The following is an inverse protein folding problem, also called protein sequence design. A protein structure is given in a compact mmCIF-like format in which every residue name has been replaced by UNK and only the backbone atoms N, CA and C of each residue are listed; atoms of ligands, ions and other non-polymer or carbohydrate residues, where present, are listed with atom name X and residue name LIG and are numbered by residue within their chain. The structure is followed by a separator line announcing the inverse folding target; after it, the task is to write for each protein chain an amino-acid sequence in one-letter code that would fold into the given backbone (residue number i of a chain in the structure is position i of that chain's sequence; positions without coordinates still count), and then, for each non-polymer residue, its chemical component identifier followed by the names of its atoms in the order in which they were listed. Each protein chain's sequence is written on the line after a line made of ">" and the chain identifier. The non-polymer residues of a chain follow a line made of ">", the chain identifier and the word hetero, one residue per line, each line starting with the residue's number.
data_IF_202971371849
#
_entry.id   IF_202971371849
#
_cell.length_a   1.000
_cell.length_b   1.000
_cell.length_c   1.000
_cell.angle_alpha   90.00
_cell.angle_beta   90.00
_cell.angle_gamma   90.00
#
_symmetry.space_group_name_H-M   'P 1'
#
loop_
_entity.id
_entity.type
_entity.pdbx_description
1 polymer ?
#
# COMPACT_ATOMS: atom_id res chain seq x y z
N UNK A 1 -14.75 7.99 -7.00
CA UNK A 1 -15.32 6.81 -6.23
C UNK A 1 -15.61 6.90 -4.91
N UNK A 2 -14.59 7.23 -3.93
CA UNK A 2 -15.11 7.53 -2.42
C UNK A 2 -16.13 8.41 -2.01
N UNK A 3 -16.17 9.78 -2.92
CA UNK A 3 -16.94 10.67 -2.64
C UNK A 3 -18.07 10.87 -3.70
N UNK A 4 -19.53 10.66 -3.62
CA UNK A 4 -20.51 11.29 -4.95
C UNK A 4 -20.09 12.91 -5.16
N UNK A 5 -19.76 12.39 -7.14
CA UNK A 5 -19.64 14.04 -7.36
C UNK A 5 -18.01 14.51 -7.04
N UNK A 6 -17.23 13.71 -6.64
CA UNK A 6 -15.54 13.94 -6.40
C UNK A 6 -14.82 14.30 -7.59
N UNK A 7 -15.41 14.89 -8.53
CA UNK A 7 -14.25 15.72 -9.60
C UNK A 7 -13.45 17.12 -8.83
N UNK A 8 -12.13 16.49 -8.84
CA UNK A 8 -11.03 17.47 -8.60
C UNK A 8 -11.12 17.72 -7.23
N UNK A 9 -10.98 16.88 -6.48
CA UNK A 9 -11.01 17.09 -4.23
C UNK A 9 -9.50 17.17 -4.32
N UNK A 10 -9.08 18.37 -4.41
CA UNK A 10 -7.91 18.83 -3.99
C UNK A 10 -7.63 18.98 -2.23
N UNK A 11 -6.25 18.57 -2.07
CA UNK A 11 -5.52 18.78 -0.59
C UNK A 11 -5.50 20.28 0.09
N UNK A 12 -7.22 21.11 -0.63
CA UNK A 12 -7.05 22.29 0.27
C UNK A 12 -7.46 22.53 1.20
N UNK A 13 -7.70 23.41 2.09
CA UNK A 13 -8.21 23.71 3.05
C UNK A 13 -9.73 23.02 3.77
N UNK A 14 -10.33 23.19 2.39
CA UNK A 14 -12.20 23.15 2.84
C UNK A 14 -12.27 21.64 2.50
N UNK A 15 -11.30 20.91 1.56
CA UNK A 15 -11.43 19.56 1.48
C UNK A 15 -10.82 18.74 2.59
N UNK A 16 -9.45 19.19 3.08
CA UNK A 16 -9.31 18.65 4.36
C UNK A 16 -9.68 18.62 5.57
N UNK A 17 -10.92 19.59 5.99
CA UNK A 17 -11.31 19.70 7.07
C UNK A 17 -12.75 19.33 6.80
N UNK A 18 -13.56 19.16 6.08
CA UNK A 18 -14.47 17.96 5.56
C UNK A 18 -14.29 16.91 5.29
N UNK A 19 -13.20 16.24 5.26
CA UNK A 19 -12.66 14.91 4.87
C UNK A 19 -12.49 14.49 6.50
N UNK A 20 -11.16 15.48 7.20
CA UNK A 20 -11.38 14.85 8.52
C UNK A 20 -12.54 14.53 9.59
N UNK A 21 -13.50 16.16 9.62
CA UNK A 21 -14.67 15.97 10.17
C UNK A 21 -15.35 15.12 9.72
N UNK A 22 -15.48 14.52 8.65
CA UNK A 22 -16.72 13.27 7.96
C UNK A 22 -15.72 12.10 8.64
N UNK A 23 -14.63 12.12 8.64
CA UNK A 23 -14.39 10.69 9.20
C UNK A 23 -14.26 10.74 10.72
N UNK A 24 -13.86 11.49 11.59
CA UNK A 24 -14.13 11.97 13.18
C UNK A 24 -15.60 11.64 13.52
N UNK A 25 -16.45 11.73 12.72
CA UNK A 25 -18.18 11.33 12.81
C UNK A 25 -18.13 10.22 13.26
N UNK A 26 -17.58 9.62 11.81
CA UNK A 26 -17.81 7.82 11.26
C UNK A 26 -16.97 7.35 12.54
N UNK A 27 -15.88 7.30 12.89
CA UNK A 27 -15.29 6.51 13.79
C UNK A 27 -16.04 7.18 14.98
N UNK A 28 -16.64 7.93 15.63
CA UNK A 28 -17.48 8.67 16.95
C UNK A 28 -15.86 8.89 17.82
N UNK A 29 -15.15 9.45 17.36
CA UNK A 29 -14.00 9.99 18.16
C UNK A 29 -13.70 11.60 17.48
N UNK A 30 -13.20 12.21 18.49
CA UNK A 30 -12.64 13.63 18.45
C UNK A 30 -11.33 13.65 17.94
N UNK A 31 -10.61 12.66 17.84
CA UNK A 31 -9.03 12.88 17.09
C UNK A 31 -8.61 11.44 16.65
N UNK A 32 -8.17 11.42 14.94
CA UNK A 32 -7.64 10.59 14.64
C UNK A 32 -5.71 10.47 14.93
N UNK A 33 -5.16 8.99 15.01
CA UNK A 33 -3.83 9.38 15.58
C UNK A 33 -2.79 9.30 13.98
N UNK A 34 -3.51 8.51 13.00
CA UNK A 34 -2.49 8.72 11.76
C UNK A 34 -3.54 9.24 10.57
N UNK A 35 -3.93 10.16 10.12
CA UNK A 35 -4.42 10.66 8.96
C UNK A 35 -3.26 10.31 8.08
N UNK A 36 -3.83 9.87 6.67
CA UNK A 36 -3.10 9.60 5.15
C UNK A 36 -3.77 10.58 4.83
N UNK A 37 -2.56 10.83 3.42
CA UNK A 37 -3.38 11.63 2.06
C UNK A 37 -3.42 10.21 1.00
N UNK A 38 -4.30 9.90 0.63
CA UNK A 38 -4.70 8.58 0.03
C UNK A 38 -4.27 7.91 -1.07
N UNK A 39 -3.59 9.43 -1.93
CA UNK A 39 -2.86 9.41 -3.28
C UNK A 39 -2.58 10.97 -3.64
N UNK A 40 -1.70 11.27 -4.46
CA UNK A 40 -1.45 12.07 -4.81
C UNK A 40 -2.24 13.00 -5.91
N UNK A 41 -2.42 14.50 -5.68
CA UNK A 41 -3.32 15.28 -6.65
C UNK A 41 -2.96 14.97 -8.22
N UNK A 42 -1.20 15.04 -7.91
CA UNK A 42 -0.06 15.15 -9.41
C UNK A 42 0.03 13.84 -9.59
N UNK A 43 0.32 13.68 -11.50
CA UNK A 43 0.29 12.66 -12.02
C UNK A 43 1.28 11.59 -11.14
N UNK A 44 1.64 10.36 -11.11
CA UNK A 44 2.54 9.80 -10.63
C UNK A 44 1.95 8.26 -11.40
N UNK A 45 2.81 7.06 -11.44
CA UNK A 45 2.77 5.88 -11.62
C UNK A 45 2.11 4.99 -10.28
N UNK A 46 0.66 4.99 -10.49
CA UNK A 46 0.00 4.13 -9.67
C UNK A 46 -1.31 2.91 -9.96
N UNK A 47 -1.75 2.34 -9.50
CA UNK A 47 -2.55 1.19 -9.83
C UNK A 47 -2.51 0.45 -11.49
N UNK A 48 -1.54 -0.40 -11.73
CA UNK A 48 -1.55 -0.45 -12.59
C UNK A 48 -0.34 -0.25 -13.62
N UNK A 49 0.29 0.93 -12.89
CA UNK A 49 1.26 1.70 -14.19
C UNK A 49 2.65 1.59 -13.70
N UNK A 50 3.30 1.07 -14.20
CA UNK A 50 5.08 0.97 -14.15
C UNK A 50 5.65 2.63 -14.42
N UNK A 51 5.70 3.33 -15.24
CA UNK A 51 6.43 4.52 -15.95
C UNK A 51 5.80 5.38 -15.41
N UNK A 52 6.05 6.27 -15.01
CA UNK A 52 5.66 7.96 -15.21
C UNK A 52 5.74 8.21 -16.56
N UNK A 53 4.54 9.25 -16.75
CA UNK A 53 4.27 9.17 -18.33
C UNK A 53 4.21 10.87 -18.09
N UNK A 54 5.35 11.50 -18.44
CA UNK A 54 4.69 12.86 -18.32
C UNK A 54 3.73 13.61 -19.13
N UNK A 55 3.29 14.88 -18.51
CA UNK A 55 1.59 15.57 -18.92
C UNK A 55 2.43 16.96 -18.60
N UNK A 56 2.10 17.78 -19.62
CA UNK A 56 2.58 19.07 -19.45
C UNK A 56 1.85 20.34 -19.19
N UNK A 57 0.48 19.56 -19.26
CA UNK A 57 -0.90 20.16 -18.61
C UNK A 57 -1.15 19.59 -17.29
N UNK A 58 -0.35 18.36 -16.34
CA UNK A 58 -0.40 18.17 -14.95
C UNK A 58 0.30 19.87 -13.65
N UNK A 59 -0.06 20.70 -14.18
CA UNK A 59 0.49 22.05 -13.92
C UNK A 59 -0.71 22.37 -11.87
N UNK A 60 -1.98 21.96 -12.07
CA UNK A 60 -3.02 21.84 -11.50
C UNK A 60 -2.89 21.34 -9.98
N UNK A 61 -2.07 21.30 -9.26
CA UNK A 61 -2.36 20.81 -8.07
C UNK A 61 -1.76 21.08 -6.66
N UNK A 62 -2.14 21.25 -5.85
CA UNK A 62 -2.03 22.02 -4.53
C UNK A 62 -0.68 21.66 -4.17
N UNK A 63 0.32 22.92 -3.98
CA UNK A 63 1.98 22.62 -3.47
C UNK A 63 1.63 22.15 -2.25
N UNK A 64 2.80 21.59 -2.32
CA UNK A 64 3.08 21.34 -0.99
C UNK A 64 3.36 21.71 0.67
N UNK A 65 3.84 22.53 0.18
CA UNK A 65 3.78 23.04 1.52
C UNK A 65 2.26 24.52 2.05
N UNK A 66 1.44 23.89 0.81
CA UNK A 66 -0.14 24.46 1.63
C UNK A 66 -0.20 22.82 1.85
N UNK A 67 -0.43 21.74 1.35
CA UNK A 67 -0.45 20.62 2.03
C UNK A 67 -0.37 20.92 3.37
N UNK A 68 0.75 21.06 3.40
CA UNK A 68 1.68 20.57 5.28
C UNK A 68 1.22 21.98 6.46
N UNK A 69 0.56 23.11 5.55
CA UNK A 69 0.47 23.84 6.51
C UNK A 69 -1.08 23.75 6.52
N UNK A 70 -1.95 23.43 5.76
CA UNK A 70 -3.69 22.96 6.07
C UNK A 70 -3.57 21.49 6.95
N UNK A 71 -2.59 20.54 6.89
CA UNK A 71 -2.47 19.66 7.64
C UNK A 71 -1.34 20.31 9.06
N UNK A 72 -0.94 21.03 9.34
CA UNK A 72 -0.40 21.54 10.38
C UNK A 72 -1.78 22.54 11.49
N UNK A 73 -2.71 23.02 10.83
CA UNK A 73 -4.11 23.17 11.37
C UNK A 73 -4.51 22.30 12.20
N UNK A 74 -4.76 21.50 10.95
CA UNK A 74 -5.66 19.86 11.46
C UNK A 74 -4.77 18.83 12.84
N UNK A 75 -3.40 19.31 13.15
CA UNK A 75 -2.62 18.99 13.92
C UNK A 75 -2.91 19.66 15.65
N UNK A 76 -2.77 21.32 15.35
CA UNK A 76 -2.59 22.18 15.93
C UNK A 76 -3.94 22.63 16.73
N UNK A 77 -5.50 21.98 15.79
CA UNK A 77 -6.44 21.79 16.92
C UNK A 77 -6.71 20.65 17.18
N UNK A 78 -5.60 19.29 17.37
CA UNK A 78 -6.00 18.30 17.86
C UNK A 78 -6.83 17.19 17.58
N UNK A 79 -7.65 17.24 16.12
CA UNK A 79 -8.00 16.60 15.26
C UNK A 79 -7.67 15.54 14.83
N UNK A 80 -5.98 15.92 14.29
CA UNK A 80 -5.34 14.80 13.87
C UNK A 80 -3.60 14.99 14.72
N UNK A 81 -3.19 13.31 15.38
CA UNK A 81 -2.29 13.63 15.94
C UNK A 81 -0.86 13.70 14.95
N UNK A 82 -0.79 12.61 13.99
CA UNK A 82 -0.23 12.46 12.94
C UNK A 82 -0.29 12.29 11.82
N UNK A 83 0.41 12.75 10.38
CA UNK A 83 0.38 13.14 9.41
C UNK A 83 0.77 11.73 8.48
N UNK A 84 0.79 10.76 7.42
CA UNK A 84 1.26 10.12 6.65
C UNK A 84 1.01 9.97 5.20
N UNK A 85 1.52 9.70 4.40
CA UNK A 85 1.52 9.60 2.54
C UNK A 85 0.47 8.39 2.42
N UNK A 86 -0.14 8.14 1.10
CA UNK A 86 -0.11 6.62 0.46
C UNK A 86 -0.24 6.91 -0.92
N UNK A 87 0.48 5.88 -1.93
CA UNK A 87 0.45 5.73 -3.12
C UNK A 87 1.45 7.05 -3.64
N UNK A 88 2.25 6.83 -2.49
CA UNK A 88 3.14 8.04 -2.66
C UNK A 88 4.38 7.77 -3.79
N UNK A 89 5.02 8.46 -4.20
CA UNK A 89 6.46 8.73 -5.47
C UNK A 89 7.43 8.87 -4.35
N UNK A 90 8.64 8.25 -4.72
CA UNK A 90 10.08 9.15 -3.98
C UNK A 90 10.36 10.25 -4.24
N UNK A 91 9.83 10.73 -5.09
CA UNK A 91 10.05 11.82 -4.98
C UNK A 91 9.12 13.36 -4.16
N UNK A 92 7.95 12.21 -4.25
CA UNK A 92 6.57 12.99 -3.38
C UNK A 92 7.28 12.84 -1.88
N UNK A 93 7.61 11.84 -1.64
CA UNK A 93 8.02 11.43 -0.42
C UNK A 93 9.12 12.20 0.24
N UNK A 94 10.23 12.45 -0.35
CA UNK A 94 11.80 13.27 -0.33
C UNK A 94 10.95 14.78 0.00
N UNK A 95 10.03 15.12 -1.04
CA UNK A 95 9.86 16.62 -0.95
C UNK A 95 8.85 17.00 0.39
N UNK A 96 8.13 16.15 0.78
CA UNK A 96 6.76 16.08 1.91
C UNK A 96 7.80 16.37 2.95
N UNK A 97 8.56 15.38 3.14
CA UNK A 97 10.20 15.43 4.18
C UNK A 97 10.87 16.70 4.60
N UNK A 98 11.61 17.10 3.07
CA UNK A 98 12.38 18.10 3.13
C UNK A 98 11.43 19.48 3.61
N UNK A 99 10.19 19.75 2.91
CA UNK A 99 9.36 20.94 3.05
C UNK A 99 9.42 20.95 4.93
N UNK A 100 8.17 20.05 4.99
CA UNK A 100 7.79 19.84 6.63
C UNK A 100 9.30 20.02 7.64
N UNK A 101 10.73 19.88 7.46
CA UNK A 101 12.10 20.01 8.17
C UNK A 101 11.85 21.42 7.90
N UNK A 102 12.51 22.37 6.44
CA UNK A 102 12.53 23.54 6.31
C UNK A 102 11.33 24.34 7.25
N UNK A 103 10.21 24.40 7.00
CA UNK A 103 9.21 25.20 7.69
C UNK A 103 8.41 24.37 9.04
N UNK A 104 9.47 23.95 9.43
CA UNK A 104 8.90 23.56 10.91
C UNK A 104 7.45 22.91 10.90
N UNK A 105 6.76 21.78 9.62
CA UNK A 105 5.27 21.34 9.85
C UNK A 105 5.61 20.64 9.80
N UNK A 106 4.16 20.03 10.05
CA UNK A 106 4.05 17.86 10.35
C UNK A 106 4.80 17.41 9.66
N UNK A 107 5.86 16.72 10.13
CA UNK A 107 6.51 15.56 9.44
C UNK A 107 5.26 14.25 9.13
N UNK A 108 5.83 13.62 7.55
CA UNK A 108 5.12 12.77 7.25
C UNK A 108 5.48 11.43 7.88
N UNK A 109 5.15 10.67 8.78
CA UNK A 109 5.10 9.57 9.74
C UNK A 109 5.73 8.15 9.18
N UNK A 110 4.22 7.55 7.78
CA UNK A 110 4.85 6.80 7.04
C UNK A 110 4.26 7.15 5.84
N UNK A 111 4.66 5.89 4.85
CA UNK A 111 3.86 5.53 3.50
C UNK A 111 3.03 4.27 3.33
N UNK A 112 2.05 4.14 2.90
CA UNK A 112 1.07 3.29 2.08
C UNK A 112 1.13 2.83 1.46
N UNK A 113 1.74 2.27 0.85
CA UNK A 113 1.92 1.53 -0.42
C UNK A 113 1.73 0.10 -0.85
N UNK A 114 1.31 -0.16 -2.16
CA UNK A 114 1.00 -1.49 -2.57
C UNK A 114 2.41 -2.35 -2.38
N UNK A 115 2.54 -3.53 -1.77
CA UNK A 115 4.03 -4.54 -1.70
C UNK A 115 3.18 -6.18 -1.12
N UNK A 116 3.90 -7.01 -2.51
CA UNK A 116 3.64 -8.20 -1.95
C UNK A 116 4.51 -9.00 -2.99
N UNK A 117 4.35 -10.22 -3.13
CA UNK A 117 5.64 -11.15 -3.34
C UNK A 117 5.27 -10.87 -5.64
N UNK A 118 4.30 -10.11 -5.88
CA UNK A 118 3.96 -10.40 -6.79
C UNK A 118 3.63 -8.59 -7.56
N UNK A 119 3.99 -7.83 -6.69
CA UNK A 119 4.40 -6.37 -6.75
C UNK A 119 5.50 -5.92 -5.54
N UNK A 120 6.63 -5.51 -6.34
CA UNK A 120 7.68 -5.23 -5.61
C UNK A 120 8.25 -3.85 -6.02
N UNK A 121 7.72 -3.08 -6.28
CA UNK A 121 7.57 -1.60 -7.08
C UNK A 121 8.83 -0.89 -5.96
N UNK A 122 8.01 -1.27 -4.99
CA UNK A 122 8.29 -0.27 -3.19
C UNK A 122 9.79 -0.90 -3.62
N UNK A 123 10.81 -1.75 -3.76
CA UNK A 123 11.86 -2.47 -3.70
C UNK A 123 12.96 -1.05 -4.15
N UNK A 124 12.64 -0.78 -5.62
CA UNK A 124 13.58 0.14 -6.84
C UNK A 124 13.47 1.72 -6.27
N UNK A 125 13.30 1.72 -5.37
CA UNK A 125 13.64 3.62 -4.34
C UNK A 125 13.03 3.88 -3.32
N UNK A 126 12.08 3.43 -3.49
CA UNK A 126 10.98 3.79 -2.38
C UNK A 126 11.61 3.15 -0.86
N UNK A 127 12.05 2.12 -1.40
CA UNK A 127 12.64 1.27 0.03
C UNK A 127 14.13 1.77 0.47
N UNK A 128 14.78 2.26 -0.20
CA UNK A 128 15.83 3.09 0.20
C UNK A 128 15.32 4.44 0.93
N UNK A 129 14.63 5.54 0.56
CA UNK A 129 14.08 6.09 1.02
C UNK A 129 13.47 6.23 2.65
N UNK A 130 12.92 4.89 2.60
CA UNK A 130 11.93 4.28 3.88
C UNK A 130 12.60 4.41 4.34
N UNK A 131 14.25 3.85 4.52
CA UNK A 131 15.09 3.41 5.28
C UNK A 131 16.02 4.52 5.90
N UNK A 132 16.28 5.46 4.82
CA UNK A 132 17.07 6.49 5.48
C UNK A 132 16.45 7.78 6.20
N UNK A 133 15.00 7.91 5.56
CA UNK A 133 14.61 9.02 5.66
C UNK A 133 13.68 8.55 6.85
N UNK A 134 13.38 7.41 7.55
CA UNK A 134 12.57 6.91 8.78
C UNK A 134 11.10 6.84 8.15
N UNK A 135 10.94 6.72 7.07
CA UNK A 135 9.65 6.97 6.50
C UNK A 135 8.72 5.53 5.87
N UNK A 136 8.44 4.44 7.53
CA UNK A 136 8.24 2.89 7.31
C UNK A 136 6.79 3.15 5.86
N UNK A 137 7.48 1.79 5.53
CA UNK A 137 5.98 1.04 4.75
C UNK A 137 4.96 0.39 5.39
N UNK A 138 3.57 1.12 4.79
CA UNK A 138 2.37 0.45 5.33
C UNK A 138 1.81 -0.68 4.43
N UNK A 139 2.54 -1.75 4.87
CA UNK A 139 1.96 -2.54 3.21
C UNK A 139 0.33 -3.03 2.63
N UNK A 140 -0.23 -2.64 1.87
CA UNK A 140 -1.10 -2.71 1.51
C UNK A 140 -1.40 -3.73 0.45
N UNK A 141 -2.21 -4.87 0.47
CA UNK A 141 -2.44 -6.12 -0.46
C UNK A 141 -0.95 -6.49 -0.47
N UNK A 142 -0.92 -7.45 0.59
CA UNK A 142 0.47 -8.52 0.87
C UNK A 142 0.01 -9.93 0.06
N UNK A 143 -1.15 -10.07 0.09
CA UNK A 143 -2.04 -11.22 -0.69
C UNK A 143 -2.33 -11.37 -2.05
N UNK A 144 -1.99 -9.32 -2.83
CA UNK A 144 -2.31 -9.57 -3.78
C UNK A 144 -4.28 -9.97 -3.64
N UNK A 145 -4.89 -9.06 -3.13
CA UNK A 145 -6.59 -9.50 -3.12
C UNK A 145 -6.79 -10.83 -2.66
N UNK A 146 -5.90 -11.62 -2.09
CA UNK A 146 -6.37 -12.97 -1.61
C UNK A 146 -5.73 -14.17 -2.75
N UNK A 147 -4.89 -13.82 -3.81
CA UNK A 147 -4.62 -14.68 -5.00
C UNK A 147 -3.60 -15.36 -4.55
N UNK A 148 -2.47 -14.70 -3.16
CA UNK A 148 -1.43 -15.03 -3.00
C UNK A 148 -1.57 -16.54 -1.97
N UNK A 149 -3.01 -16.69 -1.60
CA UNK A 149 -3.20 -17.94 -0.85
C UNK A 149 -3.55 -19.18 -1.64
N UNK A 150 -3.19 -18.96 -2.93
CA UNK A 150 -4.02 -19.77 -3.54
C UNK A 150 -5.40 -20.73 -4.06
N UNK A 151 -6.15 -19.57 -3.40
CA UNK A 151 -7.87 -20.16 -3.86
C UNK A 151 -8.24 -19.82 -4.95
N UNK A 152 -7.60 -19.14 -6.13
CA UNK A 152 -7.96 -18.50 -7.01
C UNK A 152 -7.35 -19.94 -7.79
N UNK A 153 -6.22 -20.29 -7.60
CA UNK A 153 -5.87 -21.36 -8.70
C UNK A 153 -7.13 -22.17 -9.68
N UNK A 154 -6.20 -22.44 -10.85
CA UNK A 154 -6.93 -23.66 -11.80
C UNK A 154 -8.74 -22.64 -12.02
N UNK A 155 -8.56 -21.28 -12.11
CA UNK A 155 -9.89 -20.30 -12.40
C UNK A 155 -10.84 -20.69 -11.61
N UNK A 156 -10.43 -21.41 -10.21
CA UNK A 156 -11.65 -21.18 -9.20
C UNK A 156 -12.20 -20.10 -8.62
N UNK A 157 -13.70 -20.07 -7.99
CA UNK A 157 -14.01 -19.02 -7.59
C UNK A 157 -14.95 -18.84 -6.68
N UNK A 158 -14.41 -19.03 -5.52
CA UNK A 158 -15.22 -19.60 -4.08
C UNK A 158 -15.97 -18.63 -3.53
N UNK A 159 -17.13 -19.17 -3.24
CA UNK A 159 -18.31 -18.36 -3.03
C UNK A 159 -17.68 -17.11 -1.40
N UNK A 160 -18.18 -16.27 -1.49
CA UNK A 160 -18.15 -14.85 -0.64
C UNK A 160 -16.48 -14.69 -0.65
N UNK A 161 -15.50 -14.71 -1.84
CA UNK A 161 -14.39 -14.07 -1.53
C UNK A 161 -14.40 -12.97 -2.68
N UNK A 162 -13.75 -12.29 -2.79
CA UNK A 162 -13.41 -10.72 -3.52
C UNK A 162 -13.74 -10.70 -4.82
N UNK A 163 -12.84 -11.64 -5.65
CA UNK A 163 -13.21 -12.15 -7.31
C UNK A 163 -14.19 -12.31 -7.41
N UNK A 164 -14.94 -13.14 -6.91
CA UNK A 164 -16.32 -13.76 -7.15
C UNK A 164 -17.79 -12.53 -6.74
N UNK A 165 -17.28 -12.09 -5.74
CA UNK A 165 -18.22 -11.14 -5.38
C UNK A 165 -18.25 -9.63 -6.19
N UNK A 166 -17.24 -9.62 -6.38
CA UNK A 166 -16.65 -8.27 -7.29
C UNK A 166 -16.04 -8.68 -8.88
N UNK A 167 -16.21 -9.29 -9.96
CA UNK A 167 -15.69 -9.53 -11.08
C UNK A 167 -15.39 -7.99 -11.58
N UNK A 168 -14.11 -8.12 -11.92
CA UNK A 168 -13.59 -6.75 -12.63
C UNK A 168 -13.16 -5.58 -12.25
N UNK A 169 -13.28 -5.46 -10.50
CA UNK A 169 -12.25 -4.75 -9.28
C UNK A 169 -11.06 -5.83 -9.06
N UNK A 170 -10.33 -4.82 -9.28
CA UNK A 170 -8.90 -5.04 -9.32
C UNK A 170 -8.43 -6.06 -10.26
N UNK A 171 -8.91 -5.31 -11.38
CA UNK A 171 -7.98 -6.42 -12.73
C UNK A 171 -6.52 -6.73 -12.73
N UNK A 172 -6.07 -5.60 -12.09
CA UNK A 172 -4.67 -5.41 -12.52
C UNK A 172 -4.15 -7.02 -11.75
N UNK A 173 -4.53 -7.66 -11.03
CA UNK A 173 -4.20 -8.86 -10.16
C UNK A 173 -4.81 -10.02 -11.00
N UNK A 174 -5.27 -9.64 -12.05
CA UNK A 174 -5.98 -11.11 -12.92
C UNK A 174 -5.54 -11.07 -14.10
N UNK A 175 -4.38 -10.87 -14.51
CA UNK A 175 -3.52 -11.19 -15.96
C UNK A 175 -3.06 -12.33 -15.75
N UNK A 176 -3.06 -12.97 -16.89
CA UNK A 176 -2.32 -14.42 -17.07
C UNK A 176 -0.70 -14.63 -16.73
N UNK A 177 -0.49 -13.21 -16.99
CA UNK A 177 0.72 -13.58 -16.33
C UNK A 177 1.01 -12.80 -14.85
N UNK A 178 0.28 -12.59 -14.07
CA UNK A 178 0.17 -12.78 -12.48
C UNK A 178 -0.40 -14.11 -12.28
N UNK A 179 -1.28 -14.87 -12.86
CA UNK A 179 -1.72 -15.97 -12.40
C UNK A 179 -0.40 -17.06 -12.41
N UNK A 180 0.33 -16.67 -13.25
CA UNK A 180 1.50 -17.75 -13.77
C UNK A 180 2.50 -17.43 -12.45
N UNK A 181 2.61 -16.25 -12.43
CA UNK A 181 3.50 -15.97 -10.97
C UNK A 181 3.24 -16.25 -9.29
N UNK A 182 1.91 -15.96 -9.21
CA UNK A 182 1.41 -16.49 -8.13
C UNK A 182 1.36 -17.92 -8.17
N UNK A 183 1.15 -18.69 -9.26
CA UNK A 183 1.60 -20.01 -8.93
C UNK A 183 2.89 -20.80 -8.57
N UNK A 184 3.51 -19.89 -9.06
CA UNK A 184 4.95 -20.00 -8.50
C UNK A 184 5.43 -20.05 -7.31
N UNK A 185 4.93 -18.55 -6.64
CA UNK A 185 4.85 -18.82 -5.36
C UNK A 185 4.00 -19.74 -4.15
N UNK A 186 3.14 -19.86 -4.33
CA UNK A 186 1.83 -20.71 -3.99
C UNK A 186 2.74 -22.16 -4.05
N UNK A 187 3.12 -22.85 -5.27
CA UNK A 187 4.26 -24.00 -5.20
C UNK A 187 5.42 -23.90 -4.67
N UNK A 188 6.10 -22.84 -4.27
CA UNK A 188 7.32 -22.51 -3.45
C UNK A 188 6.74 -22.46 -1.80
N UNK A 189 5.37 -22.27 -1.82
CA UNK A 189 5.46 -22.44 -0.31
C UNK A 189 5.06 -23.61 0.40
N UNK A 190 4.21 -24.45 -0.81
CA UNK A 190 3.83 -25.87 -0.36
C UNK A 190 5.51 -26.52 -0.44
N UNK A 191 5.86 -26.21 -1.20
CA UNK A 191 7.48 -27.01 -1.19
C UNK A 191 7.82 -27.44 0.49
N UNK A 192 7.88 -26.15 1.40
CA UNK A 192 8.00 -25.67 2.28
C UNK A 192 7.28 -25.79 3.42
N UNK A 193 6.12 -26.77 3.07
CA UNK A 193 4.87 -27.41 3.74
C UNK A 193 4.87 -25.84 4.95
N UNK A 194 4.49 -24.82 4.36
CA UNK A 194 4.21 -23.40 5.15
C UNK A 194 2.81 -22.67 4.06
N UNK A 195 1.77 -22.65 4.82
CA UNK A 195 0.51 -22.20 3.85
C UNK A 195 0.85 -20.73 3.27
N UNK A 196 0.32 -21.11 1.64
CA UNK A 196 1.09 -19.86 1.01
C UNK A 196 0.33 -18.15 1.23
N UNK A 197 -0.66 -17.97 2.35
CA UNK A 197 -0.66 -16.86 2.90
C UNK A 197 0.32 -16.25 4.13
N UNK A 198 0.33 -17.29 4.75
CA UNK A 198 1.48 -17.13 5.70
C UNK A 198 2.89 -17.26 4.99
N UNK A 199 3.56 -17.32 4.23
CA UNK A 199 4.29 -17.52 3.39
C UNK A 199 4.98 -16.37 2.90
N UNK A 200 3.80 -15.74 2.04
CA UNK A 200 3.50 -14.69 1.22
C UNK A 200 3.92 -13.22 2.51
N UNK A 201 2.69 -13.24 3.30
CA UNK A 201 2.70 -11.99 4.78
C UNK A 201 4.74 -12.40 5.28
N UNK A 202 4.86 -13.80 5.37
CA UNK A 202 5.84 -13.66 6.08
C UNK A 202 6.89 -12.55 4.88
N UNK A 203 6.96 -13.14 3.84
CA UNK A 203 8.27 -12.22 3.27
C UNK A 203 7.69 -10.32 3.22
N UNK A 204 6.26 -10.23 3.22
CA UNK A 204 6.20 -8.53 3.34
C UNK A 204 6.84 -7.87 4.73
N UNK A 205 6.47 -9.11 5.96
CA UNK A 205 6.48 -8.41 7.29
C UNK A 205 8.49 -8.49 7.46
N UNK A 206 8.60 -9.42 7.35
CA UNK A 206 10.47 -9.48 6.79
C UNK A 206 10.98 -8.22 6.11
N UNK A 207 10.71 -7.40 5.59
CA UNK A 207 11.35 -6.03 4.41
C UNK A 207 11.82 -5.13 5.85
N UNK A 208 13.07 -4.76 5.63
CA UNK A 208 13.22 -3.55 6.74
C UNK A 208 13.01 -2.39 6.54
N UNK A 209 12.40 -2.23 5.66
CA UNK A 209 11.27 -0.81 4.99
C UNK A 209 10.02 -1.17 5.90
N UNK A 210 9.39 -2.41 5.99
CA UNK A 210 7.94 -2.69 6.27
C UNK A 210 7.87 -2.15 7.93
N UNK A 211 6.84 -1.24 8.09
CA UNK A 211 6.29 -1.12 9.72
C UNK A 211 5.46 -2.08 9.79
N UNK A 212 4.21 -2.29 8.98
CA UNK A 212 3.39 -2.88 9.47
C UNK A 212 2.62 -3.92 8.23
N UNK A 213 2.11 -4.67 8.23
CA UNK A 213 1.80 -5.06 6.68
C UNK A 213 -0.04 -5.24 6.71
N UNK A 214 -0.82 -4.55 5.95
CA UNK A 214 -2.57 -4.18 6.13
C UNK A 214 -2.76 -5.52 5.62
N UNK A 215 -3.56 -6.25 6.19
CA UNK A 215 -4.43 -7.55 6.08
C UNK A 215 -5.37 -7.41 6.05
N UNK A 216 -6.21 -8.10 5.59
CA UNK A 216 -7.85 -8.48 5.43
C UNK A 216 -8.38 -9.93 5.67
N UNK A 217 -8.91 -10.37 6.75
CA UNK A 217 -9.53 -11.37 7.24
C UNK A 217 -11.06 -11.41 7.03
N UNK A 218 -11.52 -12.47 7.06
CA UNK A 218 -13.35 -12.60 6.30
C UNK A 218 -13.78 -13.62 7.34
N UNK A 219 -12.32 -14.61 7.95
CA UNK A 219 -12.73 -15.90 8.74
C UNK A 219 -12.04 -15.73 10.00
N UNK A 220 -11.81 -16.45 11.38
CA UNK A 220 -10.73 -16.37 12.77
C UNK A 220 -9.56 -17.11 11.64
N UNK A 221 -9.98 -18.35 10.92
CA UNK A 221 -8.67 -19.29 10.21
C UNK A 221 -7.97 -18.43 9.39
N UNK A 222 -8.69 -17.35 8.29
CA UNK A 222 -7.86 -16.58 8.02
C UNK A 222 -6.91 -15.02 8.50
N UNK A 223 -7.23 -14.73 9.70
CA UNK A 223 -7.06 -14.12 10.66
C UNK A 223 -5.60 -15.07 11.35
N UNK A 224 -5.98 -15.81 11.69
CA UNK A 224 -4.96 -16.66 12.07
C UNK A 224 -3.48 -17.05 11.40
N UNK A 225 -3.76 -17.29 10.32
CA UNK A 225 -3.20 -17.75 9.30
C UNK A 225 -2.26 -16.22 8.82
N UNK A 226 -3.13 -14.98 8.77
CA UNK A 226 -2.25 -13.76 8.37
C UNK A 226 -1.42 -13.69 9.96
N UNK A 227 -1.64 -13.82 11.06
CA UNK A 227 -1.03 -13.20 12.24
C UNK A 227 0.28 -14.52 12.38
N UNK A 228 0.23 -15.98 12.48
CA UNK A 228 1.42 -16.64 12.34
C UNK A 228 2.56 -16.25 11.42
N UNK A 229 2.09 -15.65 10.49
CA UNK A 229 3.67 -15.43 9.64
C UNK A 229 4.60 -14.20 10.40
N UNK A 230 4.44 -14.00 11.82
CA UNK A 230 5.34 -13.41 12.36
C UNK A 230 6.36 -14.13 13.02
N UNK A 231 5.50 -15.54 13.19
CA UNK A 231 6.80 -16.57 13.67
C UNK A 231 7.51 -17.51 12.33
N UNK A 232 7.42 -17.16 11.29
CA UNK A 232 8.07 -17.60 10.18
C UNK A 232 8.75 -17.25 9.87
N UNK A 233 10.29 -18.18 9.97
CA UNK A 233 11.34 -17.85 9.75
C UNK A 233 11.21 -17.80 8.29
N UNK A 234 11.81 -17.15 6.85
CA UNK A 234 12.06 -17.42 5.81
C UNK A 234 13.38 -17.65 5.35
N UNK A 235 14.18 -19.07 5.67
CA UNK A 235 15.37 -18.98 4.98
C UNK A 235 16.55 -18.53 3.82
N UNK A 236 17.74 -18.48 3.88
CA UNK A 236 18.36 -17.80 2.98
C UNK A 236 17.90 -18.17 1.93
N UNK A 237 17.18 -19.67 1.51
CA UNK A 237 17.35 -20.34 0.55
C UNK A 237 15.67 -20.50 0.19
N UNK A 238 14.81 -20.02 0.83
CA UNK A 238 13.74 -19.68 0.34
C UNK A 238 13.24 -18.36 -0.21
N UNK A 239 14.55 -17.06 0.21
CA UNK A 239 14.82 -15.61 0.15
C UNK A 239 15.09 -15.93 -1.34
N UNK A 240 16.33 -16.61 -1.96
CA UNK A 240 16.84 -16.96 -3.01
C UNK A 240 16.08 -17.41 -4.27
N UNK A 241 15.52 -18.34 -3.98
CA UNK A 241 14.11 -18.92 -5.08
C UNK A 241 12.95 -17.82 -4.94
N UNK A 242 12.63 -17.12 -4.01
CA UNK A 242 11.44 -15.73 -4.22
C UNK A 242 12.32 -14.96 -5.54
N UNK A 243 13.64 -14.69 -5.03
CA UNK A 243 14.26 -13.69 -5.71
C UNK A 243 14.82 -13.93 -7.21
N UNK A 244 14.36 -15.51 -7.40
CA UNK A 244 14.69 -15.88 -9.03
C UNK A 244 13.32 -16.07 -9.32
N UNK A 245 12.11 -16.32 -8.65
CA UNK A 245 10.77 -16.09 -9.51
C UNK A 245 10.40 -14.41 -9.84
N UNK A 246 11.14 -13.84 -8.67
CA UNK A 246 10.37 -12.31 -9.31
C UNK A 246 11.38 -12.14 -10.49
N UNK A 247 12.72 -12.08 -10.65
CA UNK A 247 13.70 -12.01 -11.42
C UNK A 247 13.61 -12.55 -12.89
N UNK A 248 12.99 -13.84 -13.23
CA UNK A 248 12.09 -14.39 -13.99
C UNK A 248 10.76 -13.61 -14.86
N UNK A 249 10.34 -12.76 -14.20
CA UNK A 249 8.82 -12.22 -14.76
C UNK A 249 8.76 -11.21 -13.00
N UNK A 250 9.60 -9.56 -13.38
CA UNK A 250 9.35 -8.96 -12.36
C UNK A 250 8.06 -7.67 -12.06
N UNK A 251 7.72 -7.37 -10.89
CA UNK A 251 6.08 -7.12 -10.55
C UNK A 251 4.88 -7.38 -11.57
N UNK A 252 4.45 -8.54 -11.80
CA UNK A 252 3.55 -9.04 -12.85
C UNK A 252 1.95 -8.59 -12.37
N UNK A 253 1.94 -7.88 -11.27
CA UNK A 253 0.56 -7.60 -10.44
C UNK A 253 0.44 -5.85 -9.75
N UNK A 254 1.17 -5.16 -10.36
CA UNK A 254 1.37 -3.09 -9.90
C UNK A 254 -0.01 -3.08 -9.83
#
# INVERSE_FOLDING_TARGET
>A
WIRKGGKNLRFDKDNLNKAVNSSLKRLQTDYIDLYQLHWPERNVPVFGQLDFKYDPSDTEWTPIEEVLENLDQLVKSGKIRYVGLSNESPWGIINFLRIAKEKKLPRMMSVQNGYSLVNRVFDIANSEVSIREQCGLLAYSPLAGGRLSGKYMNEKRPKNCRYTLWPGRFSRHLTKRGELAVAKYVNLAKKYNIPPSTFANAFVINRPFVTSSIIGATSIKHLEENINCIDTNLTDEMLNEIEDIHLSDPNPCI
#
